data_IF_924549648972
#
_entry.id   IF_924549648972
#
_cell.length_a   1.000
_cell.length_b   1.000
_cell.length_c   1.000
_cell.angle_alpha   90.00
_cell.angle_beta   90.00
_cell.angle_gamma   90.00
#
_symmetry.space_group_name_H-M   'P 1'
#
loop_
_entity.id
_entity.type
_entity.pdbx_description
1 polymer ?
#
# COMPACT_ATOMS: atom_id res chain seq x y z
N UNK A 1 6.63 30.04 54.39
CA UNK A 1 6.47 28.95 53.74
C UNK A 1 4.55 29.31 52.90
N UNK A 2 4.65 29.28 51.89
CA UNK A 2 3.25 29.26 51.11
C UNK A 2 2.94 27.51 51.07
N UNK A 3 1.61 26.65 51.19
CA UNK A 3 1.40 25.60 50.84
C UNK A 3 1.67 25.44 49.15
N UNK A 4 1.67 24.32 48.55
CA UNK A 4 1.95 24.05 47.32
C UNK A 4 0.08 24.16 46.97
N UNK A 5 0.26 24.44 45.39
CA UNK A 5 -1.13 24.63 44.65
C UNK A 5 -1.55 23.24 44.88
N UNK A 6 -3.43 22.80 45.13
CA UNK A 6 -4.08 22.09 44.95
C UNK A 6 -4.16 21.83 43.78
N UNK A 7 -4.23 20.92 42.88
CA UNK A 7 -4.40 20.48 41.04
C UNK A 7 -6.26 20.02 41.45
N UNK A 8 -7.26 20.51 40.97
CA UNK A 8 -8.41 19.87 40.43
C UNK A 8 -8.10 18.34 40.44
N UNK A 9 -8.79 17.58 40.86
CA UNK A 9 -8.06 16.10 40.16
C UNK A 9 -9.81 16.23 39.63
N UNK A 10 -9.50 16.48 38.22
CA UNK A 10 -11.11 15.76 37.47
C UNK A 10 -11.63 14.43 37.85
N UNK A 11 -12.94 14.78 38.44
CA UNK A 11 -13.36 13.06 38.26
C UNK A 11 -14.10 13.46 37.04
N UNK A 12 -13.77 12.44 36.69
CA UNK A 12 -14.15 11.35 35.54
C UNK A 12 -15.55 11.15 35.90
N UNK A 13 -16.17 11.93 35.11
CA UNK A 13 -17.88 11.69 34.92
C UNK A 13 -18.15 9.93 34.74
N UNK A 14 -18.81 9.85 35.92
CA UNK A 14 -19.48 8.41 35.94
C UNK A 14 -20.86 8.52 35.36
N UNK A 15 -20.81 7.91 33.81
CA UNK A 15 -22.55 7.54 33.20
C UNK A 15 -22.99 6.02 33.91
N UNK A 16 -24.11 6.42 34.33
CA UNK A 16 -24.74 4.86 34.75
C UNK A 16 -25.00 4.04 33.17
N UNK A 17 -24.67 2.66 33.69
CA UNK A 17 -25.18 1.83 32.97
C UNK A 17 -26.18 1.40 32.23
N UNK A 18 -26.80 2.70 31.52
CA UNK A 18 -28.29 2.95 30.71
C UNK A 18 -28.50 1.94 29.32
N UNK A 19 -28.71 1.18 29.35
CA UNK A 19 -29.09 0.45 27.73
C UNK A 19 -28.70 1.60 26.44
N UNK A 20 -27.61 1.63 26.59
CA UNK A 20 -27.10 1.95 25.04
C UNK A 20 -27.70 0.96 23.98
N UNK A 21 -28.83 1.51 23.34
CA UNK A 21 -29.13 0.84 22.07
C UNK A 21 -28.21 0.45 21.42
N UNK A 22 -27.47 -0.66 21.19
CA UNK A 22 -25.86 -0.40 20.76
C UNK A 22 -26.85 -0.86 18.71
N UNK A 23 -26.65 0.49 18.24
CA UNK A 23 -26.43 0.80 17.06
C UNK A 23 -26.01 -0.13 16.27
N UNK A 24 -26.14 -0.67 14.60
CA UNK A 24 -25.14 -1.50 14.22
C UNK A 24 -24.05 -1.67 14.35
N UNK A 25 -23.75 -0.15 14.57
CA UNK A 25 -22.16 0.46 14.40
C UNK A 25 -21.59 -0.43 15.89
N UNK A 26 -22.13 -0.80 16.38
CA UNK A 26 -21.21 -1.90 18.05
C UNK A 26 -21.03 -3.56 17.17
N UNK A 27 -21.81 -3.95 16.43
CA UNK A 27 -22.11 -5.29 15.97
C UNK A 27 -20.62 -5.38 14.83
N UNK A 28 -20.04 -4.41 14.23
CA UNK A 28 -18.81 -4.47 13.27
C UNK A 28 -17.58 -4.62 14.26
N UNK A 29 -16.73 -5.47 14.43
CA UNK A 29 -15.42 -5.37 14.25
C UNK A 29 -14.54 -4.63 13.75
N UNK A 30 -13.66 -3.72 14.21
CA UNK A 30 -12.87 -3.14 13.39
C UNK A 30 -11.46 -4.30 12.52
N UNK A 31 -11.43 -3.43 11.50
CA UNK A 31 -10.94 -4.38 10.16
C UNK A 31 -9.29 -4.78 10.96
N UNK A 32 -8.87 -4.55 11.67
CA UNK A 32 -7.08 -4.85 12.24
C UNK A 32 -7.75 -5.89 13.72
N UNK A 33 -9.01 -6.01 14.15
CA UNK A 33 -9.43 -7.18 15.20
C UNK A 33 -10.04 -8.31 14.22
N UNK A 34 -11.15 -7.82 13.17
CA UNK A 34 -11.10 -9.27 12.32
C UNK A 34 -10.07 -9.73 11.66
N UNK A 35 -9.02 -9.67 11.54
CA UNK A 35 -7.81 -9.92 10.65
C UNK A 35 -7.21 -10.75 11.88
N UNK A 36 -6.64 -10.14 13.06
CA UNK A 36 -5.96 -10.55 14.09
C UNK A 36 -7.63 -11.91 14.46
N UNK A 37 -8.48 -12.00 14.36
CA UNK A 37 -9.47 -13.03 14.90
C UNK A 37 -9.43 -14.13 13.91
N UNK A 38 -9.24 -14.27 12.51
CA UNK A 38 -9.56 -15.01 11.57
C UNK A 38 -8.25 -15.67 11.13
N UNK A 39 -6.93 -15.28 11.88
CA UNK A 39 -5.37 -15.59 11.53
C UNK A 39 -4.91 -15.61 9.85
N UNK A 40 -5.77 -15.06 9.23
CA UNK A 40 -6.06 -14.78 7.61
C UNK A 40 -4.69 -13.54 7.25
N UNK A 41 -3.68 -13.35 6.67
CA UNK A 41 -3.60 -12.42 6.02
C UNK A 41 -4.14 -11.31 5.34
N UNK A 42 -4.10 -9.74 5.34
CA UNK A 42 -5.06 -8.93 4.82
C UNK A 42 -4.78 -8.86 3.86
N UNK A 43 -4.17 -9.89 2.97
CA UNK A 43 -4.09 -10.20 1.42
C UNK A 43 -4.73 -11.60 1.43
N UNK A 44 -4.88 -12.58 1.87
CA UNK A 44 -5.30 -13.47 1.62
C UNK A 44 -7.26 -13.59 1.89
N UNK A 45 -7.37 -12.90 2.89
CA UNK A 45 -9.04 -11.68 3.30
C UNK A 45 -9.18 -11.17 2.02
N UNK A 46 -8.69 -10.42 0.94
CA UNK A 46 -8.82 -9.00 -0.21
C UNK A 46 -9.07 -9.99 -1.64
N UNK A 47 -7.98 -10.61 -1.96
CA UNK A 47 -7.75 -11.74 -2.98
C UNK A 47 -7.44 -13.19 -2.45
N UNK A 48 -8.64 -13.58 -2.70
CA UNK A 48 -8.86 -15.07 -2.48
C UNK A 48 -8.11 -16.34 -3.13
N UNK A 49 -7.93 -15.32 -4.26
CA UNK A 49 -6.86 -16.21 -5.49
C UNK A 49 -6.06 -15.41 -6.35
N UNK A 50 -5.33 -16.22 -6.17
CA UNK A 50 -3.94 -15.26 -7.31
C UNK A 50 -4.92 -14.69 -8.79
N UNK A 51 -5.92 -15.37 -9.31
CA UNK A 51 -5.83 -13.96 -10.35
C UNK A 51 -6.87 -12.81 -9.99
N UNK A 52 -7.57 -12.85 -8.60
CA UNK A 52 -8.01 -11.77 -8.26
C UNK A 52 -6.70 -10.38 -7.40
N UNK A 53 -5.49 -11.32 -7.02
CA UNK A 53 -4.56 -10.57 -6.45
C UNK A 53 -4.17 -10.16 -7.95
N UNK A 54 -4.22 -10.27 -8.88
CA UNK A 54 -3.05 -9.48 -10.53
C UNK A 54 -4.37 -8.65 -10.59
N UNK A 55 -6.04 -8.65 -10.22
CA UNK A 55 -6.50 -7.48 -10.76
C UNK A 55 -6.24 -6.03 -9.66
N UNK A 56 -5.53 -5.96 -8.46
CA UNK A 56 -5.31 -5.43 -7.59
C UNK A 56 -3.49 -4.82 -7.92
N UNK A 57 -2.70 -5.70 -9.07
CA UNK A 57 -1.43 -5.18 -9.32
C UNK A 57 -1.39 -4.35 -10.05
N UNK A 58 -2.33 -3.56 -11.16
CA UNK A 58 -2.09 -2.13 -11.46
C UNK A 58 -1.88 -1.12 -10.68
N UNK A 59 -2.74 -0.88 -9.57
CA UNK A 59 -2.81 0.17 -9.02
C UNK A 59 -1.17 -0.06 -7.87
N UNK A 60 -1.04 -1.47 -7.64
CA UNK A 60 -0.23 -2.00 -6.75
C UNK A 60 1.73 -0.96 -7.46
N UNK A 61 1.78 -1.78 -8.71
CA UNK A 61 2.73 -0.94 -10.03
C UNK A 61 3.34 0.45 -9.83
N UNK A 62 1.64 1.05 -10.46
CA UNK A 62 1.91 2.72 -9.75
C UNK A 62 2.70 3.20 -8.90
N UNK A 63 2.04 2.48 -7.47
CA UNK A 63 2.67 2.90 -6.56
C UNK A 63 4.15 2.83 -6.39
N UNK A 64 4.25 1.25 -6.51
CA UNK A 64 5.73 0.83 -6.55
C UNK A 64 6.77 1.73 -7.06
N UNK A 65 6.21 2.11 -8.38
CA UNK A 65 6.74 3.08 -9.93
C UNK A 65 6.76 4.30 -9.12
N UNK A 66 5.97 5.24 -8.29
CA UNK A 66 5.51 6.43 -8.08
C UNK A 66 7.00 6.60 -6.61
N UNK A 67 6.92 5.70 -5.33
CA UNK A 67 8.11 5.80 -4.60
C UNK A 67 8.94 5.68 -4.90
N UNK A 68 9.53 4.63 -5.91
CA UNK A 68 10.98 4.48 -6.91
C UNK A 68 11.70 5.82 -7.63
N UNK A 69 10.23 6.65 -7.75
CA UNK A 69 10.93 8.10 -8.51
C UNK A 69 10.77 8.92 -7.39
N UNK A 70 10.20 8.95 -6.18
CA UNK A 70 10.67 9.89 -5.26
C UNK A 70 12.37 10.50 -4.81
N UNK A 71 12.53 11.22 -4.54
CA UNK A 71 13.89 12.00 -3.74
C UNK A 71 13.61 11.42 -2.64
N UNK A 72 14.64 10.60 -2.17
CA UNK A 72 14.97 9.89 -0.48
C UNK A 72 14.90 11.49 0.31
N UNK A 73 14.00 12.18 0.37
CA UNK A 73 13.85 13.80 1.43
C UNK A 73 13.97 12.99 2.51
N UNK A 74 15.45 13.14 3.39
CA UNK A 74 15.84 12.94 5.01
C UNK A 74 14.65 13.36 5.81
N UNK A 75 13.66 14.56 5.32
CA UNK A 75 12.97 14.96 6.37
C UNK A 75 10.95 14.69 6.31
N UNK A 76 11.18 13.96 5.89
CA UNK A 76 9.76 13.53 6.42
C UNK A 76 9.95 11.72 5.96
N UNK A 77 10.22 11.60 6.89
CA UNK A 77 10.45 9.88 7.86
C UNK A 77 9.81 9.07 6.65
N UNK A 78 10.44 9.26 5.40
CA UNK A 78 10.29 7.89 4.61
C UNK A 78 11.96 7.11 4.27
N UNK A 79 11.78 6.03 5.29
CA UNK A 79 12.70 4.90 5.08
C UNK A 79 13.21 4.55 3.83
N UNK A 80 14.60 4.71 3.97
CA UNK A 80 15.77 4.89 2.22
C UNK A 80 15.33 3.82 2.26
N UNK A 81 15.68 2.42 3.00
CA UNK A 81 15.27 1.13 2.66
C UNK A 81 14.06 0.77 1.79
N UNK A 82 13.33 1.37 2.38
CA UNK A 82 11.68 1.11 1.09
C UNK A 82 11.71 2.16 0.01
N UNK A 83 12.71 2.94 -0.26
CA UNK A 83 12.52 3.22 -1.50
C UNK A 83 13.83 2.31 -2.60
N UNK A 84 14.23 1.68 -1.95
CA UNK A 84 15.53 0.68 -2.42
C UNK A 84 14.82 -0.32 -2.37
N UNK A 85 13.61 -1.50 -2.35
CA UNK A 85 13.04 -2.04 -2.15
C UNK A 85 12.39 -1.79 -3.09
N UNK A 86 11.53 -0.59 -3.45
CA UNK A 86 10.88 -0.55 -4.12
C UNK A 86 11.00 -0.39 -5.65
N UNK A 87 12.30 0.12 -5.79
CA UNK A 87 12.96 0.09 -7.30
C UNK A 87 13.53 -0.90 -7.63
N UNK A 88 13.77 -2.19 -6.72
CA UNK A 88 14.00 -3.19 -6.78
C UNK A 88 12.95 -4.23 -7.53
N UNK A 89 11.98 -3.91 -6.89
CA UNK A 89 10.35 -4.57 -7.20
C UNK A 89 9.81 -4.21 -8.58
N UNK A 90 10.53 -3.01 -8.86
CA UNK A 90 10.29 -2.10 -9.86
C UNK A 90 10.52 -2.73 -11.27
N UNK A 91 12.18 -3.02 -11.20
CA UNK A 91 13.17 -3.31 -12.22
C UNK A 91 12.96 -5.30 -11.78
N UNK A 92 12.82 -5.69 -10.89
CA UNK A 92 12.12 -7.22 -11.33
C UNK A 92 11.08 -7.29 -12.20
N UNK A 93 9.84 -6.70 -12.16
CA UNK A 93 8.46 -6.44 -12.45
C UNK A 93 9.02 -6.24 -14.35
N UNK A 94 9.38 -5.12 -14.03
CA UNK A 94 10.37 -4.55 -15.71
C UNK A 94 10.81 -5.89 -16.38
N UNK A 95 11.48 -6.23 -15.61
CA UNK A 95 12.45 -7.72 -16.29
C UNK A 95 12.01 -9.09 -16.55
N UNK A 96 10.75 -9.15 -15.43
CA UNK A 96 10.47 -10.44 -15.91
C UNK A 96 9.43 -10.13 -16.39
N UNK A 97 8.79 -8.93 -17.28
CA UNK A 97 7.92 -8.55 -18.22
C UNK A 97 8.61 -8.67 -19.90
N UNK A 98 9.81 -8.17 -19.60
CA UNK A 98 10.69 -8.05 -20.58
C UNK A 98 11.07 -9.42 -21.23
N UNK A 99 10.86 -10.83 -19.98
CA UNK A 99 11.53 -11.71 -19.81
C UNK A 99 10.45 -12.72 -21.16
N UNK A 100 9.38 -12.98 -20.51
CA UNK A 100 7.94 -13.30 -21.06
C UNK A 100 7.46 -12.73 -22.17
N UNK A 101 8.02 -11.58 -22.57
CA UNK A 101 7.62 -10.86 -24.01
C UNK A 101 6.09 -10.80 -24.07
N UNK A 102 5.29 -10.67 -22.50
CA UNK A 102 3.89 -10.12 -22.23
C UNK A 102 3.74 -9.06 -22.36
N UNK A 103 4.15 -7.88 -22.87
CA UNK A 103 4.32 -6.42 -23.20
C UNK A 103 3.32 -6.28 -24.54
N UNK A 104 2.13 -5.52 -24.30
CA UNK A 104 1.10 -5.01 -25.73
C UNK A 104 1.10 -4.00 -25.74
N UNK A 105 0.88 -3.03 -25.41
CA UNK A 105 0.78 -1.69 -25.50
C UNK A 105 1.88 -0.96 -24.58
N UNK A 106 1.99 0.48 -25.22
CA UNK A 106 2.93 1.42 -24.34
C UNK A 106 2.88 2.27 -25.18
N UNK A 107 2.45 3.90 -23.99
CA UNK A 107 1.94 5.23 -24.43
C UNK A 107 2.93 6.14 -24.01
N UNK A 108 3.22 7.09 -24.12
CA UNK A 108 3.79 8.07 -23.73
C UNK A 108 2.96 9.32 -22.70
N UNK A 109 2.66 9.90 -21.97
CA UNK A 109 1.82 10.55 -21.78
C UNK A 109 3.07 11.86 -20.58
N UNK A 110 2.03 13.06 -20.52
CA UNK A 110 2.44 14.20 -19.69
C UNK A 110 2.97 13.39 -18.40
N UNK A 111 2.41 12.22 -17.49
CA UNK A 111 2.49 12.26 -15.88
C UNK A 111 3.49 10.62 -16.19
N UNK A 112 3.97 10.27 -17.14
CA UNK A 112 4.69 9.48 -17.12
C UNK A 112 4.74 8.21 -18.68
N UNK A 113 5.17 7.59 -18.62
CA UNK A 113 4.94 6.02 -19.48
C UNK A 113 3.81 5.05 -18.48
N UNK A 114 3.11 4.83 -19.97
CA UNK A 114 1.80 3.46 -19.31
C UNK A 114 2.15 2.23 -20.13
N UNK A 115 2.31 1.23 -19.25
CA UNK A 115 2.23 0.25 -20.03
C UNK A 115 1.72 -1.00 -19.87
N UNK A 116 1.27 -1.48 -20.57
CA UNK A 116 0.10 -2.80 -20.67
C UNK A 116 0.69 -3.64 -21.19
N UNK A 117 0.46 -4.98 -19.99
CA UNK A 117 1.04 -6.17 -20.59
C UNK A 117 -0.06 -7.14 -20.35
N UNK A 118 -0.01 -8.41 -20.91
CA UNK A 118 -1.01 -9.60 -20.55
C UNK A 118 -0.39 -11.03 -19.75
N UNK A 119 -0.79 -10.86 -18.41
CA UNK A 119 -0.05 -12.11 -17.73
C UNK A 119 -1.31 -12.91 -17.50
N UNK A 120 -0.51 -14.30 -17.60
CA UNK A 120 -1.69 -14.75 -17.52
C UNK A 120 -3.22 -14.97 -17.88
N UNK A 121 -3.04 -14.40 -18.84
CA UNK A 121 -4.43 -14.13 -19.85
C UNK A 121 -5.52 -12.72 -19.05
N UNK A 122 -4.83 -11.88 -18.15
CA UNK A 122 -5.20 -10.77 -17.79
C UNK A 122 -4.11 -9.72 -18.29
N UNK A 123 -5.08 -8.82 -18.64
CA UNK A 123 -4.29 -7.26 -19.04
C UNK A 123 -4.28 -6.66 -17.57
N UNK A 124 -2.66 -6.10 -17.70
CA UNK A 124 -2.65 -5.57 -16.37
C UNK A 124 -2.18 -4.26 -17.02
N UNK A 125 -2.26 -3.08 -16.44
CA UNK A 125 -2.17 -1.72 -16.99
C UNK A 125 -1.19 -1.08 -15.81
N UNK A 126 -0.15 -0.32 -15.85
CA UNK A 126 0.45 0.48 -15.31
C UNK A 126 1.57 1.72 -15.20
N UNK A 127 1.70 2.53 -14.64
CA UNK A 127 1.79 4.15 -15.10
C UNK A 127 3.44 4.33 -14.37
N UNK A 128 4.42 4.44 -15.54
CA UNK A 128 5.60 4.64 -14.31
C UNK A 128 6.14 5.96 -14.56
N UNK A 129 6.29 6.38 -13.73
CA UNK A 129 6.41 8.00 -13.52
C UNK A 129 8.01 8.54 -14.26
N UNK A 130 7.89 10.00 -15.26
CA UNK A 130 9.28 10.48 -15.93
C UNK A 130 10.04 10.36 -14.20
N UNK A 131 11.18 10.31 -14.88
CA UNK A 131 12.28 10.20 -14.03
C UNK A 131 12.37 11.63 -13.42
N UNK A 132 11.74 12.76 -13.58
CA UNK A 132 11.30 14.04 -13.29
C UNK A 132 11.66 14.31 -11.83
N UNK A 133 12.71 14.72 -10.91
CA UNK A 133 12.32 15.24 -9.70
C UNK A 133 10.77 15.54 -9.40
N UNK A 134 10.35 14.74 -8.84
CA UNK A 134 8.55 15.25 -8.06
C UNK A 134 8.97 15.82 -6.96
N UNK A 135 8.53 17.39 -7.37
CA UNK A 135 8.11 18.30 -5.99
C UNK A 135 7.03 17.97 -5.65
N UNK A 136 7.51 17.59 -3.84
CA UNK A 136 6.69 16.84 -3.13
C UNK A 136 5.78 18.05 -2.74
N UNK A 137 4.48 18.18 -3.32
CA UNK A 137 3.22 18.96 -2.48
C UNK A 137 2.72 18.36 -1.35
N UNK A 138 3.02 19.75 0.20
CA UNK A 138 2.98 19.24 1.26
C UNK A 138 1.62 19.36 1.35
N UNK A 139 0.69 18.88 0.88
CA UNK A 139 -0.76 18.41 0.82
C UNK A 139 -1.07 17.17 0.97
N UNK A 140 0.09 16.22 0.66
CA UNK A 140 -0.25 14.80 0.47
C UNK A 140 0.47 14.17 1.81
N UNK A 141 -0.41 13.52 2.53
CA UNK A 141 -0.37 12.70 3.51
C UNK A 141 0.32 11.44 3.17
N UNK A 142 1.71 11.52 3.59
CA UNK A 142 2.88 10.56 2.61
C UNK A 142 2.69 8.99 3.69
N UNK A 143 2.59 9.68 5.19
CA UNK A 143 1.93 8.28 6.34
C UNK A 143 0.78 7.81 5.94
N UNK A 144 0.07 7.92 5.37
CA UNK A 144 -1.20 7.26 4.77
C UNK A 144 -0.66 6.40 3.66
N UNK A 145 0.02 7.31 2.34
CA UNK A 145 0.35 6.45 1.91
C UNK A 145 1.40 5.05 2.13
N UNK A 146 2.44 5.78 2.61
CA UNK A 146 3.14 4.00 3.04
C UNK A 146 2.54 3.22 4.02
N UNK A 147 1.41 3.62 4.26
CA UNK A 147 0.61 2.27 5.21
C UNK A 147 -0.01 1.77 4.09
N UNK A 148 -0.51 2.13 3.00
CA UNK A 148 -0.85 1.39 1.67
C UNK A 148 0.72 0.52 0.95
N UNK A 149 1.42 1.50 0.85
CA UNK A 149 2.75 0.80 0.50
C UNK A 149 3.09 -0.36 0.90
N UNK A 150 3.13 -0.50 2.32
CA UNK A 150 3.25 -2.02 2.96
C UNK A 150 2.83 -3.11 2.62
N UNK A 151 1.40 -2.54 2.31
CA UNK A 151 0.39 -3.92 1.82
C UNK A 151 0.68 -3.96 0.36
N UNK A 152 1.18 -3.66 -0.39
CA UNK A 152 1.17 -3.21 -1.92
C UNK A 152 2.63 -4.16 -2.00
N UNK A 153 4.03 -3.89 -0.94
CA UNK A 153 4.97 -4.27 -1.61
C UNK A 153 4.99 -6.21 -1.16
N UNK A 154 4.00 -6.49 -0.40
CA UNK A 154 3.53 -7.62 -0.02
C UNK A 154 2.87 -8.58 -0.92
N UNK A 155 1.99 -7.80 -1.22
CA UNK A 155 1.19 -8.12 -2.97
C UNK A 155 1.98 -8.44 -4.19
N UNK A 156 2.73 -7.34 -4.32
CA UNK A 156 3.82 -7.46 -5.33
C UNK A 156 4.90 -8.12 -5.47
N UNK A 157 5.73 -8.61 -4.31
CA UNK A 157 6.35 -10.16 -3.74
C UNK A 157 5.78 -11.12 -4.45
N UNK A 158 4.60 -11.36 -3.96
CA UNK A 158 3.83 -12.44 -3.75
C UNK A 158 3.22 -12.91 -5.25
N UNK A 159 3.16 -11.93 -6.14
CA UNK A 159 2.79 -12.07 -7.61
C UNK A 159 3.73 -12.44 -8.30
N UNK A 160 5.23 -11.18 -7.64
CA UNK A 160 6.29 -11.33 -8.82
C UNK A 160 6.91 -13.59 -8.47
N UNK A 161 6.64 -13.61 -6.89
CA UNK A 161 7.10 -14.94 -6.62
C UNK A 161 6.40 -16.01 -7.77
N UNK A 162 5.14 -15.91 -7.55
CA UNK A 162 4.06 -16.97 -8.03
C UNK A 162 4.02 -16.78 -9.75
N UNK A 163 4.33 -15.58 -9.95
CA UNK A 163 5.02 -15.32 -11.34
C UNK A 163 6.50 -16.20 -11.96
N UNK A 164 7.51 -15.82 -11.09
CA UNK A 164 9.04 -16.38 -11.26
C UNK A 164 8.97 -17.95 -11.72
N UNK A 165 7.94 -18.74 -10.21
CA UNK A 165 7.64 -19.93 -9.74
C UNK A 165 7.44 -20.55 -11.40
N UNK A 166 6.64 -20.01 -11.78
CA UNK A 166 6.42 -20.53 -13.63
C UNK A 166 7.11 -20.33 -14.40
N UNK A 167 7.92 -19.58 -14.24
CA UNK A 167 8.88 -19.38 -15.43
C UNK A 167 10.32 -20.03 -15.60
N UNK A 168 10.02 -20.82 -14.43
CA UNK A 168 11.30 -21.62 -14.54
C UNK A 168 11.24 -23.46 -14.52
#
# INVERSE_FOLDING_TARGET
>A
LQPPPHFPIMLKHYRPAGKKKEGNAAKYITRTKAVKYLQVSLQDFRYPSFIDALRGLDDCLTMVDLFAALPAQTGEGIEVDRIHKCLRLSHEWQAYISRTHSLRKTYIGVKGIYYQANVKGRKITWLTPHALQQVLSDEVDLKVMLTFLEFYEVTSLWSLAHCFLFVL
#
